data_IF_568031846111
#
_entry.id   IF_568031846111
#
_cell.length_a   1.000
_cell.length_b   1.000
_cell.length_c   1.000
_cell.angle_alpha   90.00
_cell.angle_beta   90.00
_cell.angle_gamma   90.00
#
_symmetry.space_group_name_H-M   'P 1'
#
loop_
_entity.id
_entity.type
_entity.pdbx_description
1 polymer ?
#
# COMPACT_ATOMS: atom_id res chain seq x y z
N UNK A 1 10.25 22.52 0.66
CA UNK A 1 9.17 22.64 1.55
C UNK A 1 8.27 22.45 0.64
N UNK A 2 7.41 22.04 1.21
CA UNK A 2 5.85 21.73 1.17
C UNK A 2 4.41 22.89 0.75
N UNK A 3 3.83 23.22 -0.10
CA UNK A 3 2.98 23.89 -0.32
C UNK A 3 2.19 24.31 1.25
N UNK A 4 1.84 25.63 1.35
CA UNK A 4 0.97 26.03 2.34
C UNK A 4 -0.35 25.21 2.37
N UNK A 5 -1.24 24.39 1.67
CA UNK A 5 -1.99 23.79 1.67
C UNK A 5 -2.07 22.66 2.42
N UNK A 6 -0.59 22.27 2.10
CA UNK A 6 -0.12 20.64 2.81
C UNK A 6 -0.03 21.21 4.08
N UNK A 7 0.96 22.01 4.33
CA UNK A 7 0.98 22.87 5.78
C UNK A 7 0.09 22.54 7.02
N UNK A 8 -1.09 23.23 6.26
CA UNK A 8 -2.54 23.44 7.10
C UNK A 8 -3.48 22.24 6.89
N UNK A 9 -3.24 21.13 5.85
CA UNK A 9 -4.12 19.87 6.38
C UNK A 9 -3.26 19.19 7.06
N UNK A 10 -1.80 19.03 6.86
CA UNK A 10 -1.15 18.71 8.00
C UNK A 10 -1.57 18.72 10.07
N UNK A 11 -2.09 19.93 10.04
CA UNK A 11 -1.85 20.93 11.03
C UNK A 11 -2.70 20.36 11.55
N UNK A 12 -4.10 20.23 10.75
CA UNK A 12 -5.56 19.97 11.44
C UNK A 12 -5.97 18.88 11.09
N UNK A 13 -5.08 17.99 10.89
CA UNK A 13 -4.92 16.25 10.96
C UNK A 13 -4.35 16.15 12.37
N UNK A 14 -3.27 17.04 13.19
CA UNK A 14 -2.43 16.51 13.91
C UNK A 14 -3.20 17.13 14.85
N UNK A 15 -3.97 17.94 14.90
CA UNK A 15 -5.01 18.80 15.77
C UNK A 15 -5.90 17.68 16.47
N UNK A 16 -6.75 17.24 14.83
CA UNK A 16 -7.69 16.21 15.55
C UNK A 16 -7.54 15.44 16.51
N UNK A 17 -6.03 14.76 16.01
CA UNK A 17 -5.53 13.42 16.83
C UNK A 17 -4.81 13.47 18.17
N UNK A 18 -4.31 14.81 18.40
CA UNK A 18 -4.07 15.44 19.97
C UNK A 18 -4.67 16.05 20.69
N UNK A 19 -5.93 16.92 19.93
CA UNK A 19 -6.46 17.89 20.24
C UNK A 19 -5.77 19.20 20.90
N UNK A 20 -5.09 19.14 20.34
CA UNK A 20 -3.96 20.82 20.17
C UNK A 20 -3.63 21.43 18.91
N UNK A 21 -4.16 22.68 18.86
CA UNK A 21 -3.85 23.40 18.11
C UNK A 21 -2.68 23.76 17.89
N UNK A 22 -2.14 23.57 16.55
CA UNK A 22 -0.58 23.59 16.39
C UNK A 22 -0.74 24.13 14.76
N UNK A 23 0.70 24.59 14.55
CA UNK A 23 1.44 25.35 13.45
C UNK A 23 2.14 24.11 12.80
N UNK A 24 2.23 23.50 11.74
CA UNK A 24 2.78 22.56 10.64
C UNK A 24 3.87 22.80 9.54
N UNK A 25 5.16 22.94 9.90
CA UNK A 25 5.83 22.99 8.26
C UNK A 25 6.70 21.55 7.67
N UNK A 26 6.61 21.37 6.71
CA UNK A 26 7.06 20.22 6.39
C UNK A 26 7.85 20.25 4.89
N UNK A 27 8.61 19.57 4.82
CA UNK A 27 10.16 19.27 4.45
C UNK A 27 10.19 18.22 3.56
N UNK A 28 10.94 18.15 2.30
CA UNK A 28 11.00 16.90 1.69
C UNK A 28 12.37 16.44 1.94
N UNK A 29 12.76 14.94 2.34
CA UNK A 29 13.75 14.62 2.43
C UNK A 29 13.67 13.45 1.27
N UNK A 30 15.02 13.57 0.38
CA UNK A 30 15.52 12.24 -0.01
C UNK A 30 16.57 11.64 0.21
N UNK A 31 16.18 10.09 0.43
CA UNK A 31 17.05 9.27 0.71
C UNK A 31 17.53 8.33 0.09
N UNK A 32 18.87 8.28 -0.34
CA UNK A 32 19.82 8.21 -1.60
C UNK A 32 21.02 6.90 -1.56
N UNK A 33 20.27 5.49 -1.65
CA UNK A 33 21.59 4.41 -2.07
C UNK A 33 22.10 4.38 -3.46
N UNK A 34 23.49 3.94 -3.34
CA UNK A 34 23.86 4.46 -4.63
C UNK A 34 25.82 3.61 -4.78
N UNK A 35 25.51 2.87 -5.06
CA UNK A 35 27.08 2.01 -5.61
C UNK A 35 27.87 2.87 -6.58
N UNK A 36 27.39 3.79 -6.93
CA UNK A 36 28.56 4.75 -7.56
C UNK A 36 30.15 5.40 -6.83
N UNK A 37 30.81 5.25 -7.30
CA UNK A 37 32.19 5.92 -6.60
C UNK A 37 33.08 6.91 -7.14
N UNK A 38 33.39 7.87 -6.64
CA UNK A 38 34.82 8.88 -7.64
C UNK A 38 33.54 9.76 -8.39
N UNK A 39 34.29 10.09 -9.28
CA UNK A 39 33.24 10.94 -10.81
C UNK A 39 32.09 10.84 -11.01
N UNK A 40 31.74 9.24 -11.12
CA UNK A 40 30.61 8.78 -11.32
C UNK A 40 29.46 9.29 -10.54
N UNK A 41 29.95 9.45 -8.74
CA UNK A 41 29.20 9.85 -7.71
C UNK A 41 29.03 11.05 -8.02
N UNK A 42 29.81 12.05 -8.03
CA UNK A 42 29.90 13.42 -8.28
C UNK A 42 28.66 13.45 -9.42
N UNK A 43 28.69 12.93 -10.81
CA UNK A 43 28.35 13.23 -12.08
C UNK A 43 26.02 12.53 -11.15
N UNK A 44 26.59 11.49 -10.56
CA UNK A 44 24.84 11.25 -10.25
C UNK A 44 24.39 12.33 -8.99
N UNK A 45 25.03 13.04 -7.93
CA UNK A 45 24.75 13.77 -7.19
C UNK A 45 24.38 15.18 -7.93
N UNK A 46 24.72 15.59 -8.93
CA UNK A 46 24.88 16.14 -10.03
C UNK A 46 23.29 16.39 -10.65
N UNK A 47 23.05 15.12 -11.48
CA UNK A 47 22.03 14.61 -12.01
C UNK A 47 21.17 15.06 -10.88
N UNK A 48 20.92 14.19 -9.59
CA UNK A 48 20.44 14.54 -8.62
C UNK A 48 19.46 15.69 -8.17
N UNK A 49 20.46 16.54 -8.37
CA UNK A 49 20.31 17.61 -7.76
C UNK A 49 19.25 18.55 -8.52
N UNK A 50 19.62 18.72 -10.51
CA UNK A 50 18.73 18.65 -11.17
C UNK A 50 17.73 18.64 -11.15
N UNK A 51 17.51 17.40 -11.37
CA UNK A 51 16.35 16.44 -11.42
C UNK A 51 15.21 17.10 -10.24
N UNK A 52 15.69 17.13 -8.67
CA UNK A 52 15.15 17.19 -7.55
C UNK A 52 14.96 18.45 -7.59
N UNK A 53 15.78 19.66 -8.17
CA UNK A 53 14.85 20.97 -7.51
C UNK A 53 14.37 21.68 -8.44
N UNK A 54 13.40 21.43 -9.16
CA UNK A 54 12.41 21.57 -9.92
C UNK A 54 11.57 21.01 -8.92
N UNK A 55 11.32 20.06 -8.14
CA UNK A 55 10.74 19.75 -6.99
C UNK A 55 10.59 20.19 -5.71
N UNK A 56 11.94 20.95 -5.39
CA UNK A 56 12.60 20.92 -4.27
C UNK A 56 13.08 22.33 -4.54
N UNK A 57 12.89 23.85 -4.54
CA UNK A 57 14.05 24.53 -4.22
C UNK A 57 14.81 24.44 -2.92
N UNK A 58 16.02 24.47 -2.88
CA UNK A 58 16.71 23.98 -1.61
C UNK A 58 16.57 25.59 -1.05
N UNK A 59 15.81 25.62 0.06
CA UNK A 59 15.74 26.38 0.90
C UNK A 59 16.93 25.83 1.88
N UNK A 60 17.53 27.28 2.38
CA UNK A 60 18.46 27.05 3.54
C UNK A 60 17.25 26.66 4.74
N UNK A 61 18.05 25.34 5.14
CA UNK A 61 17.19 24.57 6.77
C UNK A 61 16.69 25.80 7.25
N UNK A 62 15.49 26.03 7.42
CA UNK A 62 15.06 27.22 8.52
C UNK A 62 15.67 26.52 9.57
N UNK A 63 15.92 27.47 10.29
CA UNK A 63 16.84 27.49 12.00
C UNK A 63 15.72 27.34 13.25
N UNK A 64 14.50 27.64 12.66
CA UNK A 64 13.49 27.12 13.39
C UNK A 64 13.79 25.80 14.53
N UNK A 65 14.07 26.05 15.58
CA UNK A 65 14.20 24.71 16.45
C UNK A 65 12.72 24.75 16.76
N UNK A 66 12.02 23.49 16.30
CA UNK A 66 10.76 22.87 16.25
C UNK A 66 10.69 22.58 17.80
N UNK A 67 9.27 22.19 18.32
CA UNK A 67 8.89 21.74 19.66
C UNK A 67 9.12 20.15 19.44
N UNK A 68 8.41 19.75 18.21
CA UNK A 68 8.76 18.02 17.86
C UNK A 68 8.86 17.96 16.65
N UNK A 69 9.78 16.78 16.52
CA UNK A 69 10.01 16.56 15.07
C UNK A 69 9.12 15.14 14.00
N UNK A 70 8.74 15.07 12.99
CA UNK A 70 7.83 13.53 12.92
C UNK A 70 8.45 13.51 11.51
N UNK A 71 9.55 12.40 11.35
CA UNK A 71 9.66 12.07 10.33
C UNK A 71 8.65 10.53 9.59
N UNK A 72 8.46 10.93 8.06
CA UNK A 72 7.76 9.67 7.35
C UNK A 72 7.80 9.42 6.15
N UNK A 73 8.16 7.97 5.75
CA UNK A 73 8.50 7.67 4.43
C UNK A 73 7.90 6.33 4.57
N UNK A 74 8.63 6.41 3.24
CA UNK A 74 7.91 4.65 2.50
C UNK A 74 8.66 3.37 3.40
N UNK A 75 7.91 2.40 3.86
CA UNK A 75 8.50 1.42 4.83
C UNK A 75 9.69 0.65 3.88
N UNK A 76 11.20 0.78 4.88
CA UNK A 76 12.47 0.31 4.10
C UNK A 76 11.96 -1.04 3.16
N UNK A 77 10.91 -1.91 3.69
CA UNK A 77 10.79 -3.18 3.09
C UNK A 77 10.89 -3.64 1.70
N UNK A 78 10.01 -2.52 1.39
CA UNK A 78 9.93 -2.64 0.12
C UNK A 78 10.00 -0.90 -1.02
N UNK A 79 10.49 -1.23 -2.08
CA UNK A 79 10.76 -0.19 -3.08
C UNK A 79 9.41 0.75 -3.43
N UNK A 80 9.59 1.47 -3.19
CA UNK A 80 7.72 2.42 -4.14
C UNK A 80 8.04 2.67 -5.25
N UNK A 81 6.71 2.96 -5.89
CA UNK A 81 6.88 2.70 -6.98
C UNK A 81 7.82 4.20 -8.00
N UNK A 82 7.21 5.67 -7.04
CA UNK A 82 8.30 6.25 -7.12
C UNK A 82 9.36 6.28 -7.13
N UNK A 83 10.43 5.47 -5.88
CA UNK A 83 11.83 5.45 -6.50
C UNK A 83 11.76 4.63 -7.18
N UNK A 84 11.01 3.48 -8.09
CA UNK A 84 11.74 2.27 -9.27
C UNK A 84 11.22 3.46 -10.46
N UNK A 85 10.19 4.64 -10.41
CA UNK A 85 10.76 5.59 -11.21
C UNK A 85 11.87 6.90 -11.14
N UNK A 86 12.11 7.01 -10.49
CA UNK A 86 12.79 7.92 -10.07
C UNK A 86 14.75 7.70 -10.54
N UNK A 87 14.87 6.00 -9.96
CA UNK A 87 16.06 5.73 -10.41
C UNK A 87 16.17 4.92 -12.11
N UNK A 88 15.15 5.27 -12.51
CA UNK A 88 14.94 5.00 -13.88
C UNK A 88 15.26 6.25 -14.93
N UNK A 89 14.57 7.43 -14.03
CA UNK A 89 14.54 8.93 -14.61
C UNK A 89 16.00 9.42 -14.68
N UNK A 90 16.50 9.30 -13.41
CA UNK A 90 17.88 9.30 -12.83
C UNK A 90 19.39 8.84 -13.90
N UNK A 91 18.88 7.15 -14.42
CA UNK A 91 19.93 6.89 -14.97
C UNK A 91 19.54 7.48 -16.23
N UNK A 92 18.70 7.21 -16.88
CA UNK A 92 18.51 7.95 -18.53
C UNK A 92 19.44 9.63 -18.53
N UNK A 93 19.32 10.23 -17.28
CA UNK A 93 19.97 11.83 -17.23
C UNK A 93 21.00 11.26 -17.04
N UNK A 94 21.74 10.40 -16.96
CA UNK A 94 23.40 9.76 -16.89
C UNK A 94 23.98 9.52 -15.39
N UNK A 95 23.07 9.61 -14.27
CA UNK A 95 23.05 9.39 -13.04
C UNK A 95 23.20 7.85 -13.01
N UNK A 96 24.63 7.16 -13.13
CA UNK A 96 24.93 6.00 -12.61
C UNK A 96 25.10 5.54 -11.66
N UNK A 97 24.73 4.30 -11.02
CA UNK A 97 24.97 3.28 -9.89
C UNK A 97 23.81 3.76 -9.18
N UNK A 98 22.84 4.48 -9.20
CA UNK A 98 21.98 4.87 -8.50
C UNK A 98 20.96 3.41 -8.22
N UNK A 99 20.70 2.61 -7.05
CA UNK A 99 19.96 1.77 -6.61
C UNK A 99 18.63 1.82 -6.13
N UNK A 100 18.66 3.19 -5.48
CA UNK A 100 17.39 3.45 -4.66
C UNK A 100 17.48 4.77 -4.20
N UNK A 101 16.29 5.52 -4.73
CA UNK A 101 15.77 7.42 -4.09
C UNK A 101 14.76 7.09 -3.36
N UNK A 102 14.19 7.10 -2.45
CA UNK A 102 12.80 7.55 -1.34
C UNK A 102 12.94 9.14 -0.53
N UNK A 103 11.64 9.21 -0.84
CA UNK A 103 11.07 10.61 -0.26
C UNK A 103 10.66 10.33 1.34
N UNK A 104 10.84 11.24 1.79
CA UNK A 104 10.08 11.45 2.91
C UNK A 104 9.63 12.52 3.39
N UNK A 105 8.90 12.88 4.17
CA UNK A 105 8.29 13.77 4.82
C UNK A 105 8.65 14.11 6.22
N UNK A 106 9.37 15.36 6.35
CA UNK A 106 9.69 15.84 7.93
C UNK A 106 8.90 16.90 8.40
N UNK A 107 8.56 16.55 9.50
CA UNK A 107 6.88 17.64 9.82
C UNK A 107 7.84 18.22 11.12
N UNK A 108 7.86 19.81 10.77
CA UNK A 108 8.08 20.58 12.09
C UNK A 108 7.11 20.81 12.52
N UNK A 109 6.69 19.84 13.96
CA UNK A 109 5.07 20.68 14.73
C UNK A 109 5.43 21.63 16.00
N UNK A 110 4.95 23.46 16.01
CA UNK A 110 5.11 23.86 16.93
C UNK A 110 3.32 24.41 17.61
N UNK A 111 2.90 24.25 18.80
CA UNK A 111 3.87 23.87 19.72
C UNK A 111 3.83 22.16 20.26
N UNK A 112 5.00 21.66 21.05
CA UNK A 112 5.09 20.01 21.22
C UNK A 112 3.31 19.56 21.41
N UNK A 113 3.18 18.39 20.75
CA UNK A 113 2.24 17.61 20.86
C UNK A 113 2.67 15.92 21.30
N UNK A 114 1.67 15.12 21.41
CA UNK A 114 1.69 13.74 21.43
C UNK A 114 2.14 13.57 20.12
N UNK A 115 3.50 13.16 19.90
CA UNK A 115 4.04 12.70 19.31
C UNK A 115 3.49 11.46 18.45
N UNK A 116 2.87 10.08 19.15
CA UNK A 116 3.09 9.13 18.69
C UNK A 116 1.26 8.87 18.08
N UNK A 117 0.51 10.12 18.80
CA UNK A 117 -1.05 10.68 17.55
C UNK A 117 -0.69 11.38 16.93
N UNK A 118 0.44 12.13 16.65
CA UNK A 118 0.74 13.08 15.13
C UNK A 118 0.88 12.23 14.77
N UNK A 119 2.13 11.35 14.55
CA UNK A 119 2.91 10.30 13.87
C UNK A 119 1.75 9.34 12.81
N UNK A 120 0.54 9.30 13.98
CA UNK A 120 -0.21 8.01 13.53
C UNK A 120 -1.31 8.42 12.90
N UNK A 121 -1.61 10.02 12.81
CA UNK A 121 -2.18 11.04 11.47
C UNK A 121 -1.45 10.90 10.86
N UNK A 122 -0.05 11.13 10.33
CA UNK A 122 0.49 12.06 9.72
C UNK A 122 0.81 10.76 8.26
N UNK A 123 0.57 9.52 8.76
CA UNK A 123 1.63 8.67 7.59
C UNK A 123 0.57 7.70 7.64
N UNK A 124 0.47 6.99 5.88
CA UNK A 124 -0.72 6.08 5.36
C UNK A 124 0.19 5.04 6.45
N UNK A 125 -0.65 3.50 7.14
CA UNK A 125 0.37 2.39 7.95
C UNK A 125 -0.06 1.45 7.16
N UNK A 126 -0.57 1.31 5.76
CA UNK A 126 -0.04 0.20 5.06
C UNK A 126 1.22 0.48 4.08
N UNK A 127 1.86 1.65 3.07
CA UNK A 127 2.45 1.67 2.68
C UNK A 127 3.66 2.79 3.28
N UNK A 128 3.83 3.40 4.75
CA UNK A 128 4.36 4.09 5.14
C UNK A 128 5.01 3.82 6.45
N UNK A 129 6.13 4.20 7.18
CA UNK A 129 6.01 4.21 8.71
C UNK A 129 7.07 5.63 8.89
N UNK A 130 7.15 5.59 10.22
CA UNK A 130 7.38 6.41 11.03
C UNK A 130 9.19 6.36 11.22
N UNK A 131 9.92 7.55 10.90
CA UNK A 131 11.44 7.24 11.32
C UNK A 131 11.80 7.70 12.15
N UNK A 132 12.89 6.95 12.94
CA UNK A 132 13.50 6.80 14.49
C UNK A 132 14.25 8.04 14.57
N UNK A 133 14.64 8.87 13.42
CA UNK A 133 15.65 10.12 13.51
C UNK A 133 17.23 9.77 12.48
N UNK A 134 16.59 7.96 12.96
CA UNK A 134 18.07 7.81 11.83
C UNK A 134 17.88 7.26 10.17
N UNK A 135 19.22 8.12 9.22
CA UNK A 135 18.84 7.53 7.68
C UNK A 135 17.92 5.85 7.59
N UNK A 136 16.74 5.82 7.15
CA UNK A 136 16.57 4.33 7.16
C UNK A 136 17.22 3.87 5.88
N UNK A 137 17.50 2.49 6.98
CA UNK A 137 18.34 1.59 5.86
C UNK A 137 17.32 0.88 5.17
N UNK A 138 17.68 0.90 3.97
CA UNK A 138 16.95 0.15 3.40
C UNK A 138 17.50 -0.81 2.60
N UNK A 139 17.58 -1.67 3.84
CA UNK A 139 17.56 -3.37 3.67
C UNK A 139 16.36 -4.00 3.08
N UNK A 140 16.63 -4.17 2.01
CA UNK A 140 15.56 -5.27 1.50
C UNK A 140 15.60 -6.62 1.86
N UNK A 141 15.75 -6.47 3.46
CA UNK A 141 15.53 -7.81 4.31
C UNK A 141 13.96 -8.53 4.27
N UNK A 142 14.01 -9.55 3.22
CA UNK A 142 12.68 -10.00 3.72
C UNK A 142 13.08 -10.75 4.67
N UNK A 143 11.70 -10.68 5.37
CA UNK A 143 11.43 -11.46 7.36
C UNK A 143 11.73 -12.54 6.38
N UNK A 144 12.18 -13.66 7.56
CA UNK A 144 12.81 -14.79 7.31
C UNK A 144 10.97 -15.32 7.07
N UNK A 145 11.00 -16.41 6.23
CA UNK A 145 9.40 -17.07 5.92
C UNK A 145 8.89 -17.37 6.80
N UNK A 146 7.70 -16.80 7.52
CA UNK A 146 6.93 -17.33 9.11
C UNK A 146 6.41 -19.17 8.66
N UNK A 147 6.75 -19.66 9.69
CA UNK A 147 6.34 -21.61 9.16
C UNK A 147 5.26 -21.35 9.55
N UNK A 148 4.91 -22.26 8.57
CA UNK A 148 3.16 -22.63 8.27
C UNK A 148 2.92 -23.03 9.15
N UNK A 149 1.56 -22.31 9.47
CA UNK A 149 0.69 -23.39 10.50
C UNK A 149 -0.19 -24.21 10.18
N UNK A 150 -0.92 -25.03 10.88
CA UNK A 150 -1.92 -25.92 10.29
C UNK A 150 -2.99 -26.04 11.01
N UNK A 151 -4.22 -25.83 10.70
CA UNK A 151 -5.73 -25.66 11.59
C UNK A 151 -6.30 -27.28 11.83
N UNK A 152 -6.37 -26.93 13.52
CA UNK A 152 -7.54 -28.39 13.49
C UNK A 152 -8.74 -28.61 13.19
N UNK A 153 -9.17 -28.87 12.36
CA UNK A 153 -10.44 -28.89 11.39
C UNK A 153 -11.16 -30.10 11.64
N UNK A 154 -9.95 -30.71 11.34
CA UNK A 154 -10.53 -32.84 11.44
C UNK A 154 -11.19 -33.14 13.00
N UNK A 155 -10.52 -32.41 13.95
CA UNK A 155 -11.20 -32.30 15.21
C UNK A 155 -12.07 -30.99 15.68
N UNK A 156 -11.82 -30.11 15.54
CA UNK A 156 -12.76 -28.84 15.92
C UNK A 156 -14.04 -28.76 14.77
N UNK A 157 -13.83 -29.25 13.83
CA UNK A 157 -15.49 -29.16 13.06
C UNK A 157 -15.63 -27.88 12.31
N UNK A 158 -16.60 -27.54 12.02
CA UNK A 158 -17.25 -26.27 11.33
C UNK A 158 -17.05 -25.16 12.14
N UNK A 159 -16.94 -25.54 13.82
CA UNK A 159 -17.02 -23.97 14.57
C UNK A 159 -15.44 -23.73 14.60
N UNK A 160 -14.36 -24.49 14.50
CA UNK A 160 -13.30 -24.22 14.65
C UNK A 160 -13.25 -23.56 13.12
N UNK A 161 -13.67 -23.78 12.06
CA UNK A 161 -13.05 -22.45 10.78
C UNK A 161 -13.94 -21.56 10.91
N UNK A 162 -15.08 -21.61 11.15
CA UNK A 162 -15.99 -19.76 11.70
C UNK A 162 -14.88 -19.39 12.45
N UNK A 163 -14.04 -19.93 14.01
CA UNK A 163 -13.41 -19.18 14.72
C UNK A 163 -12.21 -18.83 14.02
N UNK A 164 -11.28 -19.55 12.90
CA UNK A 164 -10.63 -19.11 12.31
C UNK A 164 -10.95 -17.58 10.97
N UNK A 165 -12.13 -17.91 10.38
CA UNK A 165 -12.92 -17.32 9.68
C UNK A 165 -12.55 -15.96 9.80
N UNK A 166 -13.57 -15.71 11.56
CA UNK A 166 -13.31 -14.89 11.97
C UNK A 166 -12.16 -13.71 12.93
N UNK A 167 -11.25 -14.45 13.15
CA UNK A 167 -10.12 -13.96 13.59
C UNK A 167 -8.99 -13.17 12.51
N UNK A 168 -8.93 -14.41 11.39
CA UNK A 168 -8.25 -13.70 10.47
C UNK A 168 -9.07 -13.01 9.38
N UNK A 169 -10.14 -12.91 9.41
CA UNK A 169 -10.82 -11.95 7.99
C UNK A 169 -11.16 -12.77 6.62
N UNK A 170 -11.08 -14.13 6.59
CA UNK A 170 -10.91 -14.95 5.49
C UNK A 170 -12.42 -14.67 4.56
N UNK A 171 -13.87 -14.24 5.04
CA UNK A 171 -14.61 -13.84 4.33
C UNK A 171 -15.64 -14.78 4.20
N UNK A 172 -15.21 -15.92 4.58
CA UNK A 172 -16.46 -16.73 4.04
C UNK A 172 -17.52 -16.59 4.40
N UNK A 173 -18.74 -16.91 3.80
CA UNK A 173 -19.73 -17.31 4.13
C UNK A 173 -20.32 -18.13 4.87
N UNK A 174 -21.62 -18.76 5.21
CA UNK A 174 -22.17 -20.37 5.89
C UNK A 174 -22.17 -20.98 5.02
N UNK A 175 -22.03 -20.79 3.71
CA UNK A 175 -21.87 -22.04 2.46
C UNK A 175 -20.79 -22.34 2.36
N UNK A 176 -19.74 -21.42 2.29
CA UNK A 176 -18.51 -21.29 2.28
C UNK A 176 -17.77 -22.60 3.68
N UNK A 177 -18.31 -22.10 4.27
CA UNK A 177 -17.77 -22.71 5.74
C UNK A 177 -17.71 -24.26 5.62
N UNK A 178 -18.91 -24.22 5.34
CA UNK A 178 -19.47 -26.20 5.55
C UNK A 178 -19.16 -26.53 4.21
N UNK A 179 -18.88 -26.21 3.44
CA UNK A 179 -18.27 -26.61 2.09
C UNK A 179 -16.92 -27.12 1.92
N UNK A 180 -16.16 -26.15 2.87
CA UNK A 180 -14.69 -26.22 3.18
C UNK A 180 -14.42 -26.96 4.59
N UNK A 181 -15.45 -27.10 5.46
CA UNK A 181 -15.53 -28.27 6.24
C UNK A 181 -15.58 -29.69 5.71
N UNK A 182 -16.27 -29.82 4.99
CA UNK A 182 -16.38 -31.03 4.44
C UNK A 182 -15.50 -31.77 3.02
N UNK A 183 -14.62 -30.91 2.66
CA UNK A 183 -13.76 -30.85 2.08
C UNK A 183 -12.62 -31.30 1.84
N UNK A 184 -12.37 -30.37 2.93
CA UNK A 184 -10.91 -30.97 4.06
C UNK A 184 -11.34 -32.14 4.92
N UNK A 185 -12.65 -32.01 5.68
CA UNK A 185 -12.60 -33.87 6.47
C UNK A 185 -13.02 -34.72 5.38
N UNK A 186 -13.74 -34.48 4.25
CA UNK A 186 -14.35 -36.20 3.54
C UNK A 186 -13.18 -36.32 2.57
N UNK A 187 -12.84 -35.57 1.43
CA UNK A 187 -12.47 -35.32 0.02
C UNK A 187 -10.84 -35.42 0.57
N UNK A 188 -10.49 -34.49 1.35
CA UNK A 188 -8.80 -34.42 1.44
C UNK A 188 -8.28 -35.05 2.57
N UNK A 189 -8.90 -35.75 3.54
CA UNK A 189 -8.51 -36.62 5.03
C UNK A 189 -7.48 -35.71 5.34
N UNK A 190 -7.21 -34.43 5.73
CA UNK A 190 -6.29 -33.76 6.44
C UNK A 190 -6.97 -32.51 6.83
N UNK A 191 -6.04 -31.80 7.69
CA UNK A 191 -5.97 -30.54 8.06
C UNK A 191 -5.62 -29.39 7.04
N UNK A 192 -6.43 -28.05 7.06
CA UNK A 192 -5.26 -27.25 5.97
C UNK A 192 -4.73 -27.10 6.88
N UNK A 193 -4.02 -26.35 5.95
CA UNK A 193 -2.57 -25.24 6.32
C UNK A 193 -3.48 -23.61 6.51
N UNK A 194 -2.78 -23.09 7.02
CA UNK A 194 -3.21 -21.33 7.31
C UNK A 194 -2.82 -20.59 5.59
N UNK A 195 -1.54 -21.02 5.13
CA UNK A 195 -1.74 -20.68 3.64
C UNK A 195 -2.72 -21.05 2.68
N UNK A 196 -3.10 -22.38 2.78
CA UNK A 196 -4.59 -23.18 2.14
C UNK A 196 -5.97 -22.18 2.08
N UNK A 197 -6.18 -21.85 3.54
CA UNK A 197 -7.10 -21.33 3.69
C UNK A 197 -7.43 -19.57 3.61
N UNK A 198 -5.95 -19.06 3.50
CA UNK A 198 -5.82 -17.69 3.34
C UNK A 198 -6.28 -17.53 0.95
N UNK A 199 -5.37 -18.33 0.77
CA UNK A 199 -5.63 -18.81 -1.22
C UNK A 199 -6.53 -18.92 -1.27
N UNK A 200 -7.28 -19.72 -0.75
CA UNK A 200 -8.77 -20.31 -0.94
C UNK A 200 -9.38 -18.89 -0.82
N UNK A 201 -9.77 -18.51 0.57
CA UNK A 201 -10.12 -17.05 1.04
C UNK A 201 -9.83 -16.02 -0.57
N UNK A 202 -9.17 -15.83 -0.86
CA UNK A 202 -8.35 -15.26 -1.75
C UNK A 202 -9.09 -14.91 -3.36
N UNK A 203 -9.09 -16.78 -3.82
CA UNK A 203 -9.80 -16.81 -4.97
C UNK A 203 -11.57 -16.79 -4.66
N UNK A 204 -12.21 -17.07 -3.80
CA UNK A 204 -13.08 -17.04 -2.99
C UNK A 204 -14.00 -15.46 -2.76
N UNK A 205 -13.23 -14.38 -3.22
CA UNK A 205 -13.25 -13.02 -2.70
C UNK A 205 -14.10 -12.34 -4.51
N UNK A 206 -14.85 -11.51 -3.50
CA UNK A 206 -15.65 -10.79 -4.42
C UNK A 206 -14.67 -10.50 -5.74
N UNK A 207 -13.99 -9.96 -5.93
CA UNK A 207 -13.02 -9.57 -6.97
C UNK A 207 -12.90 -11.10 -7.85
N UNK A 208 -12.68 -12.34 -7.46
CA UNK A 208 -12.65 -13.33 -8.52
C UNK A 208 -14.05 -14.01 -8.68
N UNK A 209 -15.16 -13.42 -8.23
CA UNK A 209 -16.64 -13.76 -8.40
C UNK A 209 -17.67 -13.85 -9.69
N UNK A 210 -16.42 -14.67 -10.60
CA UNK A 210 -17.10 -14.23 -12.13
C UNK A 210 -18.14 -15.13 -12.83
N UNK A 211 -17.92 -15.88 -11.65
CA UNK A 211 -18.96 -17.12 -12.35
C UNK A 211 -20.36 -16.34 -11.38
N UNK A 212 -20.25 -15.65 -10.22
CA UNK A 212 -21.69 -14.98 -9.76
C UNK A 212 -21.98 -13.66 -10.90
N UNK A 213 -21.70 -12.96 -11.29
CA UNK A 213 -21.59 -12.10 -11.94
C UNK A 213 -22.11 -12.58 -13.75
N UNK A 214 -21.79 -13.88 -13.87
CA UNK A 214 -22.28 -14.64 -15.03
C UNK A 214 -23.57 -15.46 -14.77
N UNK A 215 -23.77 -15.38 -13.55
CA UNK A 215 -25.04 -16.08 -13.34
C UNK A 215 -26.37 -15.35 -13.56
N UNK A 216 -27.50 -15.86 -13.50
CA UNK A 216 -29.11 -15.56 -13.76
C UNK A 216 -29.45 -14.70 -12.43
N UNK A 217 -29.82 -13.46 -13.04
CA UNK A 217 -30.58 -11.98 -12.23
C UNK A 217 -31.84 -12.11 -12.03
N UNK A 218 -32.38 -12.03 -11.24
CA UNK A 218 -33.47 -11.50 -10.87
C UNK A 218 -33.50 -10.56 -9.84
N UNK A 219 -34.60 -9.39 -10.77
CA UNK A 219 -34.67 -8.18 -10.07
C UNK A 219 -35.85 -7.77 -9.52
N UNK A 220 -36.32 -7.88 -8.51
CA UNK A 220 -37.84 -7.58 -8.26
C UNK A 220 -39.01 -8.77 -8.56
N UNK A 221 -38.53 -9.57 -8.50
CA UNK A 221 -38.95 -11.03 -8.51
C UNK A 221 -38.89 -10.79 -10.39
N UNK A 222 -38.17 -9.72 -11.32
CA UNK A 222 -38.61 -10.75 -12.63
C UNK A 222 -36.87 -10.86 -13.08
N UNK A 223 -36.60 -11.60 -13.76
CA UNK A 223 -35.37 -12.78 -14.41
C UNK A 223 -35.06 -11.78 -15.31
N UNK A 224 -34.21 -11.47 -15.12
CA UNK A 224 -33.42 -10.47 -16.48
C UNK A 224 -32.24 -11.42 -17.79
N UNK A 225 -32.90 -11.02 -18.50
CA UNK A 225 -32.40 -12.04 -20.21
C UNK A 225 -31.08 -12.11 -20.30
N UNK A 226 -29.73 -11.19 -19.13
CA UNK A 226 -28.73 -10.99 -19.19
C UNK A 226 -28.59 -11.21 -18.14
N UNK A 227 -27.16 -11.64 -18.02
CA UNK A 227 -26.04 -11.84 -16.61
C UNK A 227 -25.75 -10.32 -16.49
N UNK A 228 -25.41 -9.92 -15.26
CA UNK A 228 -24.10 -8.39 -15.45
C UNK A 228 -23.08 -8.55 -16.40
N UNK A 229 -22.00 -9.46 -16.30
CA UNK A 229 -21.28 -9.21 -17.31
C UNK A 229 -21.83 -9.39 -18.43
N UNK A 230 -22.76 -10.19 -19.24
CA UNK A 230 -23.40 -9.72 -20.48
C UNK A 230 -23.35 -8.36 -20.85
N UNK A 231 -24.29 -7.80 -19.98
CA UNK A 231 -24.40 -6.09 -19.77
C UNK A 231 -23.54 -5.34 -20.23
N UNK A 232 -22.24 -5.56 -19.53
CA UNK A 232 -20.63 -5.12 -19.39
C UNK A 232 -20.33 -5.32 -20.56
N UNK A 233 -20.34 -6.77 -21.13
CA UNK A 233 -19.18 -6.54 -22.30
C UNK A 233 -20.51 -6.02 -23.78
N UNK A 234 -21.35 -6.09 -23.42
CA UNK A 234 -22.11 -5.41 -24.72
C UNK A 234 -21.82 -3.79 -25.37
N UNK A 235 -21.39 -3.47 -24.34
CA UNK A 235 -20.19 -1.66 -24.08
C UNK A 235 -19.58 -2.15 -25.02
N UNK A 236 -18.74 -2.88 -24.79
CA UNK A 236 -17.28 -3.34 -25.46
C UNK A 236 -17.98 -3.51 -26.79
N UNK A 237 -18.76 -4.50 -27.01
CA UNK A 237 -19.22 -5.17 -28.57
C UNK A 237 -19.55 -4.02 -28.93
N UNK A 238 -20.94 -3.20 -28.78
CA UNK A 238 -21.02 -2.05 -29.37
C UNK A 238 -19.78 -1.24 -30.09
N UNK A 239 -19.16 -0.75 -29.29
CA UNK A 239 -17.97 -0.26 -29.09
C UNK A 239 -17.01 -0.06 -30.30
N UNK A 240 -16.32 -1.88 -30.83
CA UNK A 240 -15.77 -2.27 -31.76
C UNK A 240 -16.69 -2.36 -32.93
N UNK A 241 -17.88 -2.69 -33.41
CA UNK A 241 -18.79 -2.57 -34.18
C UNK A 241 -18.79 -1.27 -34.76
N UNK A 242 -18.81 -0.14 -33.91
CA UNK A 242 -18.50 1.54 -34.31
C UNK A 242 -17.39 1.53 -34.60
N UNK A 243 -16.25 0.99 -34.29
CA UNK A 243 -15.26 1.24 -34.72
C UNK A 243 -14.99 0.78 -35.91
N UNK A 244 -15.08 -0.62 -36.09
CA UNK A 244 -15.26 -1.10 -37.56
C UNK A 244 -16.02 -0.91 -38.60
N UNK A 245 -16.96 0.10 -38.09
CA UNK A 245 -18.05 0.69 -39.22
C UNK A 245 -17.24 2.34 -39.74
N UNK A 246 -16.56 2.81 -38.95
CA UNK A 246 -15.70 4.04 -39.23
C UNK A 246 -14.42 3.80 -39.93
N UNK A 247 -14.16 2.41 -40.17
CA UNK A 247 -12.82 2.40 -40.93
C UNK A 247 -11.47 2.32 -40.18
#
# INVERSE_FOLDING_TARGET
VASAAACEAAAKAVERATGTPCSVEIEHCFNITSTALGDDANEAASALRWLLAGACAPQELRAASPSCTVEVGPRPAFASAWSSTAVLVAEACGAKGLQRVERSRRYFITPAVDVKKASEALHDRMTECVYDGTAPFFDLRTEPPQKIGTMNLIEGGVEALKKVNSERGLGFDAFDVAYYAQLFAEKLGRDPTDVELYDVSQSNSEHSRHWFFSGRQVVDGVEKDQSLFRLVKATLTKAREKAQAMG
#
